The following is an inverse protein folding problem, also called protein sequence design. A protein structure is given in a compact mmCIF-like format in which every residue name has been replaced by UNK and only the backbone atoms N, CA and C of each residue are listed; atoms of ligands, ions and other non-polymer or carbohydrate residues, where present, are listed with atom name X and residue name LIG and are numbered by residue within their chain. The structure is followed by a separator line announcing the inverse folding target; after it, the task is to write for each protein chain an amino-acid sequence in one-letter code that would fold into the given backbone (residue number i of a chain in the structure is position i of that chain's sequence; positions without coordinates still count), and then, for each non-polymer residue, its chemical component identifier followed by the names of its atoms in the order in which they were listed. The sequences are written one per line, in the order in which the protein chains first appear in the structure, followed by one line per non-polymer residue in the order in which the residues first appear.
data_IF_532770605634
#
_entry.id   IF_532770605634
#
_cell.length_a   1.000
_cell.length_b   1.000
_cell.length_c   1.000
_cell.angle_alpha   90.00
_cell.angle_beta   90.00
_cell.angle_gamma   90.00
#
_symmetry.space_group_name_H-M   'P 1'
#
loop_
_entity.id
_entity.type
_entity.pdbx_description
1 polymer ?
#
# COMPACT_ATOMS: atom_id res chain seq x y z
N UNK A 1 -7.45 -0.16 -14.27
CA UNK A 1 -6.79 1.19 -13.76
C UNK A 1 -8.01 1.88 -12.46
N UNK A 2 -7.83 2.01 -11.23
CA UNK A 2 -8.70 2.47 -10.53
C UNK A 2 -7.52 3.50 -9.77
N UNK A 3 -8.93 4.94 -9.24
CA UNK A 3 -8.17 6.04 -8.87
C UNK A 3 -9.22 5.93 -7.72
N UNK A 4 -8.23 5.91 -6.41
CA UNK A 4 -9.02 5.95 -5.19
C UNK A 4 -8.09 7.06 -3.97
N UNK A 5 -9.37 7.18 -3.26
CA UNK A 5 -8.86 8.47 -2.29
C UNK A 5 -7.88 7.24 -0.63
N UNK A 6 -7.09 7.73 0.09
CA UNK A 6 -6.74 7.13 1.10
C UNK A 6 -7.34 8.16 2.45
N UNK A 7 -7.86 8.08 3.40
CA UNK A 7 -8.42 9.19 4.25
C UNK A 7 -7.58 9.06 5.30
N UNK A 8 -6.83 10.14 5.69
CA UNK A 8 -7.08 10.59 7.32
C UNK A 8 -7.90 10.28 8.18
N UNK A 9 -7.57 9.49 9.23
CA UNK A 9 -8.79 9.60 10.23
C UNK A 9 -8.26 10.02 11.41
N UNK A 10 -8.88 10.56 12.52
CA UNK A 10 -7.96 10.82 13.66
C UNK A 10 -8.54 9.75 14.96
N UNK A 11 -7.75 9.44 15.72
CA UNK A 11 -7.32 8.65 16.55
C UNK A 11 -7.70 8.54 17.66
N UNK A 12 -8.49 8.84 18.71
CA UNK A 12 -8.44 9.54 19.79
C UNK A 12 -7.57 8.64 21.02
N UNK A 13 -7.47 7.30 20.81
CA UNK A 13 -6.87 6.23 21.60
C UNK A 13 -5.10 6.39 21.48
N UNK A 14 -4.72 6.57 20.34
CA UNK A 14 -2.97 6.68 19.97
C UNK A 14 -3.03 8.39 19.45
N UNK A 15 -3.94 9.34 19.66
CA UNK A 15 -3.52 10.80 19.29
C UNK A 15 -2.89 11.22 18.12
N UNK A 16 -3.07 10.55 16.71
CA UNK A 16 -2.71 10.67 15.95
C UNK A 16 -3.33 10.55 14.60
N UNK A 17 -3.11 11.11 13.32
CA UNK A 17 -4.25 10.45 12.19
C UNK A 17 -3.56 9.20 11.77
N UNK A 18 -4.12 8.41 11.94
CA UNK A 18 -3.94 7.11 10.47
C UNK A 18 -4.99 6.70 9.86
N UNK A 19 -4.30 6.16 8.57
CA UNK A 19 -4.62 5.99 7.13
C UNK A 19 -6.13 5.32 7.20
N UNK A 20 -6.76 5.18 6.34
CA UNK A 20 -8.00 4.23 5.84
C UNK A 20 -8.09 4.38 4.58
N UNK A 21 -8.82 3.40 3.96
CA UNK A 21 -9.11 3.65 2.40
C UNK A 21 -10.36 3.33 2.67
N UNK A 22 -11.47 3.72 4.09
CA UNK A 22 -12.88 4.08 4.20
C UNK A 22 -13.08 5.40 4.82
N UNK A 23 -14.14 6.22 3.91
CA UNK A 23 -14.26 7.63 4.05
C UNK A 23 -14.53 7.82 5.53
N UNK A 24 -13.99 8.72 6.67
CA UNK A 24 -15.14 8.80 7.73
C UNK A 24 -16.16 9.28 7.86
N UNK A 25 -16.56 9.98 7.44
CA UNK A 25 -18.02 10.99 6.73
C UNK A 25 -19.02 10.00 6.03
N UNK A 26 -18.27 9.27 5.08
CA UNK A 26 -19.43 8.41 4.63
C UNK A 26 -18.57 6.93 4.30
N UNK A 27 -19.55 5.86 4.90
CA UNK A 27 -18.82 4.40 4.86
C UNK A 27 -19.04 3.51 3.53
N UNK A 28 -20.29 4.67 2.82
CA UNK A 28 -20.25 3.69 1.53
C UNK A 28 -19.39 4.33 0.41
N UNK A 29 -18.95 5.02 0.81
CA UNK A 29 -17.38 5.14 0.17
C UNK A 29 -15.94 4.87 0.74
N UNK A 30 -15.39 3.44 0.08
CA UNK A 30 -15.26 2.45 0.69
C UNK A 30 -14.01 2.08 -0.70
N UNK A 31 -12.94 1.23 -0.15
CA UNK A 31 -11.74 0.64 -1.64
C UNK A 31 -11.03 0.10 -0.79
N UNK A 32 -11.23 -1.39 -1.41
CA UNK A 32 -10.44 -2.50 -0.37
C UNK A 32 -8.79 -2.52 -1.44
N UNK A 33 -8.95 -1.80 -2.29
CA UNK A 33 -7.40 -1.61 -2.68
C UNK A 33 -6.69 -0.35 -2.31
N UNK A 34 -7.62 0.43 -2.25
CA UNK A 34 -7.11 2.02 -1.16
C UNK A 34 -6.97 1.53 0.27
N UNK A 35 -7.83 0.41 0.97
CA UNK A 35 -7.58 -0.09 1.63
C UNK A 35 -6.02 -1.04 2.37
N UNK A 36 -6.05 -1.60 1.57
CA UNK A 36 -4.70 -2.06 1.36
C UNK A 36 -3.15 -1.63 1.08
N UNK A 37 -3.34 -0.41 0.53
CA UNK A 37 -2.03 0.34 0.44
C UNK A 37 -2.24 1.17 1.62
N UNK A 38 -3.44 1.81 2.34
CA UNK A 38 -3.21 2.52 3.42
C UNK A 38 -2.57 1.69 4.86
N UNK A 39 -3.03 0.13 4.74
CA UNK A 39 -2.37 -0.95 5.60
C UNK A 39 -1.30 -1.15 5.78
N UNK A 40 -0.72 -1.04 4.65
CA UNK A 40 0.42 -1.65 4.09
C UNK A 40 1.54 -0.64 4.73
N UNK A 41 0.79 1.27 4.17
CA UNK A 41 1.99 2.02 4.89
C UNK A 41 2.25 2.34 6.12
N UNK A 42 0.66 2.44 6.36
CA UNK A 42 0.80 1.95 7.97
C UNK A 42 1.43 1.13 9.12
N UNK A 43 1.14 -0.17 8.57
CA UNK A 43 1.87 -1.60 9.45
C UNK A 43 3.22 -1.33 8.69
N UNK A 44 4.08 -1.30 7.60
CA UNK A 44 5.27 -1.82 7.23
C UNK A 44 6.10 -0.23 6.98
N UNK A 45 5.63 1.01 7.03
CA UNK A 45 6.50 1.99 6.53
C UNK A 45 6.35 2.45 7.92
N UNK A 46 5.06 2.99 8.69
CA UNK A 46 4.77 3.79 9.87
C UNK A 46 5.51 5.30 9.90
N UNK A 47 6.16 5.53 11.09
CA UNK A 47 6.56 6.48 11.16
C UNK A 47 7.99 6.78 10.88
N UNK A 48 8.63 6.62 9.61
CA UNK A 48 9.76 6.36 9.24
C UNK A 48 9.96 6.67 7.69
N UNK A 49 10.10 7.93 7.50
CA UNK A 49 10.52 8.40 6.05
C UNK A 49 11.74 7.65 5.82
N UNK A 50 12.87 7.41 6.16
CA UNK A 50 14.12 6.57 6.06
C UNK A 50 13.91 5.39 5.34
N UNK A 51 12.84 4.51 6.19
CA UNK A 51 11.68 3.83 5.92
C UNK A 51 11.66 3.52 4.13
N UNK A 52 10.61 4.46 4.19
CA UNK A 52 10.19 5.00 2.43
C UNK A 52 11.88 5.29 1.79
N UNK A 53 13.08 5.94 1.61
CA UNK A 53 13.51 5.96 1.23
C UNK A 53 14.68 4.55 0.63
N UNK A 54 14.43 3.52 1.85
CA UNK A 54 14.98 2.11 1.21
C UNK A 54 13.95 1.50 0.24
N UNK A 55 12.73 1.68 0.62
CA UNK A 55 11.85 1.26 -0.51
C UNK A 55 11.99 2.26 -2.14
N UNK A 56 11.96 3.06 -2.27
CA UNK A 56 12.21 4.40 -3.52
C UNK A 56 13.55 3.38 -4.33
N UNK A 57 14.27 3.37 -3.17
CA UNK A 57 15.37 2.88 -3.88
C UNK A 57 15.73 1.44 -4.35
N UNK A 58 15.17 0.59 -3.77
CA UNK A 58 15.22 -0.58 -4.11
C UNK A 58 14.17 -1.23 -5.55
N UNK A 59 12.69 -0.59 -5.44
CA UNK A 59 11.78 -0.11 -7.02
C UNK A 59 12.51 0.66 -7.83
N UNK A 60 13.15 1.34 -7.40
CA UNK A 60 14.16 2.17 -8.79
C UNK A 60 14.97 1.40 -9.13
N UNK A 61 16.08 0.80 -8.52
CA UNK A 61 17.14 0.27 -9.63
C UNK A 61 16.66 -1.40 -9.14
N UNK A 62 15.43 -1.96 -9.25
CA UNK A 62 14.65 -3.21 -8.89
C UNK A 62 15.71 -4.40 -9.71
N UNK A 63 16.60 -4.30 -10.65
CA UNK A 63 17.25 -4.91 -11.04
C UNK A 63 18.51 -5.62 -10.31
N UNK A 64 19.00 -4.78 -9.54
CA UNK A 64 19.81 -5.16 -8.52
C UNK A 64 19.26 -4.48 -7.03
N UNK A 65 18.52 -4.61 -6.65
CA UNK A 65 17.66 -4.76 -5.96
C UNK A 65 17.59 -6.47 -4.97
N UNK A 66 17.74 -6.47 -4.07
CA UNK A 66 17.60 -8.09 -3.23
C UNK A 66 16.59 -9.14 -3.33
N UNK A 67 15.64 -8.63 -4.10
CA UNK A 67 14.43 -9.06 -4.69
C UNK A 67 14.11 -8.55 -5.78
N UNK A 68 14.83 -8.66 -7.48
CA UNK A 68 14.05 -8.19 -8.22
C UNK A 68 13.20 -8.78 -9.43
N UNK A 69 12.65 -10.15 -8.68
CA UNK A 69 11.49 -10.72 -9.05
C UNK A 69 10.92 -11.36 -8.30
N UNK A 70 9.88 -12.28 -7.94
CA UNK A 70 9.21 -13.01 -6.59
C UNK A 70 8.95 -12.42 -5.44
N UNK A 71 9.53 -13.08 -4.60
CA UNK A 71 9.12 -12.31 -2.87
C UNK A 71 9.96 -11.43 -2.65
N UNK A 72 9.52 -10.01 -2.83
CA UNK A 72 10.14 -8.67 -2.78
C UNK A 72 10.14 -8.57 -1.03
N UNK A 73 10.04 -9.10 -0.34
CA UNK A 73 9.51 -9.16 1.16
C UNK A 73 8.72 -9.79 1.77
N UNK A 74 8.44 -10.09 2.88
CA UNK A 74 7.60 -9.96 4.08
C UNK A 74 8.17 -8.39 5.29
N UNK A 75 7.15 -8.29 4.65
CA UNK A 75 6.70 -7.22 6.40
C UNK A 75 6.30 -8.11 7.31
N UNK A 76 5.79 -7.08 8.36
CA UNK A 76 5.41 -7.73 9.99
C UNK A 76 4.02 -8.28 9.33
N UNK A 77 3.59 -8.01 8.61
CA UNK A 77 1.77 -8.19 8.14
C UNK A 77 1.42 -8.07 6.82
N UNK A 78 2.27 -7.79 5.85
CA UNK A 78 2.58 -7.65 4.44
C UNK A 78 3.16 -8.31 3.79
N UNK A 79 2.82 -9.24 2.71
CA UNK A 79 3.77 -9.77 1.94
C UNK A 79 3.71 -8.93 0.44
N UNK A 80 5.22 -9.02 -0.04
CA UNK A 80 4.85 -8.75 -1.28
C UNK A 80 5.60 -9.03 -2.28
N UNK A 81 4.83 -9.39 -3.21
CA UNK A 81 5.62 -9.75 -4.74
C UNK A 81 5.66 -8.77 -6.11
N UNK A 82 6.76 -9.02 -6.76
CA UNK A 82 6.75 -8.16 -7.71
C UNK A 82 7.34 -9.23 -9.11
N UNK A 83 6.29 -8.55 -10.16
CA UNK A 83 6.53 -9.74 -11.16
C UNK A 83 7.04 -8.90 -12.55
N UNK A 84 7.79 -8.13 -13.17
CA UNK A 84 8.30 -7.23 -14.31
C UNK A 84 7.71 -6.08 -14.10
N UNK A 85 7.18 -5.27 -14.00
CA UNK A 85 6.59 -3.79 -13.60
C UNK A 85 5.67 -4.08 -12.74
N UNK A 86 4.96 -5.05 -12.15
CA UNK A 86 3.93 -5.41 -11.42
C UNK A 86 4.39 -5.62 -10.03
N UNK A 87 3.48 -5.39 -9.26
CA UNK A 87 3.65 -5.00 -7.53
C UNK A 87 2.27 -5.75 -6.74
N UNK A 88 2.22 -6.98 -6.60
CA UNK A 88 1.53 -7.09 -5.53
C UNK A 88 1.48 -7.08 -3.79
N UNK A 89 0.97 -6.54 -3.48
CA UNK A 89 0.92 -6.11 -2.09
C UNK A 89 -0.09 -6.82 -1.27
N UNK A 90 -0.32 -7.67 -0.25
CA UNK A 90 -1.29 -8.40 -0.04
C UNK A 90 -0.53 -8.92 1.81
N UNK A 91 -2.40 -9.73 2.21
CA UNK A 91 -1.68 -10.54 3.73
C UNK A 91 -2.17 -11.63 3.67
N UNK A 92 -2.21 -12.50 5.16
CA UNK A 92 -2.75 -14.17 5.03
C UNK A 92 -4.21 -13.36 5.90
N UNK A 93 -4.00 -12.14 6.74
CA UNK A 93 -5.06 -12.11 7.80
C UNK A 93 -6.48 -11.34 7.34
N UNK A 94 -6.24 -10.96 5.84
CA UNK A 94 -7.73 -9.96 5.08
C UNK A 94 -7.35 -10.36 3.87
N UNK A 95 -8.51 -11.13 3.15
CA UNK A 95 -9.20 -10.83 1.78
C UNK A 95 -9.19 -10.05 1.33
N UNK A 96 -9.86 -8.83 1.79
CA UNK A 96 -9.99 -7.73 1.26
C UNK A 96 -8.12 -6.96 1.25
N UNK A 97 -7.56 -7.07 2.02
CA UNK A 97 -6.28 -6.72 2.01
C UNK A 97 -5.50 -7.16 1.16
N UNK A 98 -5.51 -6.54 -0.30
CA UNK A 98 -4.90 -6.92 -1.41
C UNK A 98 -4.74 -6.22 -2.26
N UNK A 99 -3.70 -5.56 -3.40
CA UNK A 99 -3.77 -4.90 -4.03
C UNK A 99 -2.53 -5.19 -5.20
N UNK A 100 -3.27 -5.13 -6.08
CA UNK A 100 -2.36 -5.08 -7.55
C UNK A 100 -1.93 -3.97 -7.75
N UNK A 101 -0.79 -3.41 -8.43
CA UNK A 101 -0.18 -2.10 -9.10
C UNK A 101 1.01 -2.07 -9.60
N UNK A 102 0.95 -1.04 -10.82
CA UNK A 102 2.52 -0.91 -11.21
C UNK A 102 3.35 -0.51 -10.12
N UNK A 103 4.48 -0.49 -10.30
CA UNK A 103 5.98 -0.19 -9.28
C UNK A 103 5.39 1.30 -9.74
N UNK A 104 5.08 2.23 -10.71
CA UNK A 104 5.10 3.49 -10.87
C UNK A 104 3.80 4.40 -9.57
N UNK A 105 2.94 3.12 -9.75
CA UNK A 105 1.87 3.50 -8.99
C UNK A 105 1.95 3.49 -7.08
N UNK A 106 2.54 2.50 -6.91
CA UNK A 106 3.37 1.98 -5.65
C UNK A 106 4.45 3.29 -5.17
N UNK A 107 5.47 3.58 -6.01
CA UNK A 107 6.57 4.39 -6.00
C UNK A 107 6.01 6.22 -5.60
N UNK A 108 4.39 6.27 -6.37
CA UNK A 108 3.66 7.62 -6.33
C UNK A 108 3.12 7.36 -5.10
N UNK A 109 2.30 6.16 -4.29
CA UNK A 109 2.05 5.95 -2.91
C UNK A 109 3.12 6.08 -2.05
N UNK A 110 4.35 5.85 -1.85
CA UNK A 110 4.90 6.46 -1.34
C UNK A 110 5.54 7.10 -1.13
N UNK A 111 5.29 8.34 -1.83
CA UNK A 111 5.73 9.77 -2.30
C UNK A 111 4.55 10.51 -1.50
N UNK A 112 3.57 10.30 -1.59
CA UNK A 112 2.43 10.55 -0.81
C UNK A 112 2.34 10.52 0.55
N UNK A 113 2.76 8.87 1.15
CA UNK A 113 3.36 8.67 2.21
C UNK A 113 4.22 9.52 2.96
N UNK A 114 4.83 10.24 2.19
CA UNK A 114 5.77 10.73 2.90
C UNK A 114 5.67 12.38 3.24
N UNK A 115 4.60 12.82 2.15
CA UNK A 115 4.37 14.36 2.64
C UNK A 115 3.32 14.02 3.54
N UNK A 116 2.56 12.99 3.89
CA UNK A 116 1.78 12.62 5.15
C UNK A 116 2.88 12.78 6.42
N UNK A 117 3.69 11.47 6.17
CA UNK A 117 4.77 11.58 7.21
C UNK A 117 5.61 12.80 7.71
N UNK A 118 5.95 14.00 6.76
CA UNK A 118 6.69 15.16 6.95
C UNK A 118 5.80 16.50 7.21
N UNK A 119 4.08 16.16 7.59
CA UNK A 119 3.32 16.69 8.44
C UNK A 119 3.11 16.43 9.68
N UNK A 120 2.42 17.43 10.30
CA UNK A 120 2.36 17.58 11.66
C UNK A 120 1.07 16.48 11.87
N UNK A 121 0.96 15.03 11.36
CA UNK A 121 -0.44 14.07 11.59
C UNK A 121 -0.80 13.98 12.91
N UNK A 122 0.07 14.48 13.79
CA UNK A 122 -0.38 14.71 15.24
C UNK A 122 -1.37 16.12 16.13
N UNK A 123 -1.39 16.76 15.08
CA UNK A 123 -2.30 18.10 15.18
C UNK A 123 -3.77 17.82 14.72
N UNK A 124 -4.77 17.56 15.60
CA UNK A 124 -6.57 17.13 14.96
C UNK A 124 -6.65 18.53 14.28
N UNK A 125 -6.02 19.92 14.69
CA UNK A 125 -6.57 21.19 14.25
C UNK A 125 -6.07 21.35 12.68
N UNK A 126 -5.04 20.67 12.30
CA UNK A 126 -4.44 20.51 11.40
C UNK A 126 -4.61 19.45 10.04
N UNK A 127 -5.55 18.88 10.08
CA UNK A 127 -5.89 17.14 9.36
C UNK A 127 -5.05 17.07 7.96
N UNK A 128 -4.13 15.99 8.24
CA UNK A 128 -3.61 16.15 6.54
C UNK A 128 -4.30 15.86 5.56
N UNK A 129 -4.01 15.87 4.81
CA UNK A 129 -4.40 16.06 2.87
C UNK A 129 -4.83 14.66 2.69
N UNK A 130 -5.91 14.40 2.16
CA UNK A 130 -6.57 13.22 1.17
C UNK A 130 -5.13 12.58 0.60
N UNK A 131 -4.66 11.86 0.50
CA UNK A 131 -3.72 11.03 -0.66
C UNK A 131 -4.49 10.50 -1.56
N UNK A 132 -4.50 10.61 -2.87
CA UNK A 132 -5.14 9.94 -4.06
C UNK A 132 -4.06 8.93 -4.39
N UNK A 133 -4.76 7.84 -5.03
CA UNK A 133 -3.76 6.35 -5.37
C UNK A 133 -4.25 6.28 -6.64
N UNK A 134 -3.90 5.34 -7.34
CA UNK A 134 -4.24 4.58 -8.34
C UNK A 134 -3.14 3.12 -8.14
N UNK A 135 -4.21 2.36 -8.88
CA UNK A 135 -3.74 1.10 -8.62
C UNK A 135 -4.80 0.37 -9.79
N UNK A 136 -4.58 -1.04 -9.97
CA UNK A 136 -5.06 -2.23 -11.07
C UNK A 136 -5.91 -2.65 -10.25
N UNK A 137 -5.94 -3.44 -9.46
CA UNK A 137 -7.22 -3.97 -8.75
C UNK A 137 -6.90 -4.67 -7.13
N UNK A 138 -8.10 -4.56 -6.22
CA UNK A 138 -7.99 -4.86 -5.09
C UNK A 138 -8.84 -6.28 -4.92
N UNK A 139 -8.47 -6.75 -3.74
CA UNK A 139 -9.16 -7.97 -3.22
C UNK A 139 -9.10 -9.13 -3.75
N UNK A 140 -9.62 -10.56 -3.86
CA UNK A 140 -9.70 -11.63 -4.73
C UNK A 140 -9.18 -10.69 -6.39
N UNK A 141 -9.60 -9.83 -7.16
CA UNK A 141 -9.53 -9.34 -8.67
C UNK A 141 -7.93 -9.69 -8.15
N UNK A 142 -7.20 -8.98 -7.65
CA UNK A 142 -5.80 -8.96 -7.28
C UNK A 142 -5.30 -9.73 -7.32
N UNK A 143 -5.63 -10.59 -6.57
CA UNK A 143 -5.11 -12.41 -6.33
C UNK A 143 -5.32 -12.73 -7.74
N UNK A 144 -6.16 -12.92 -8.44
CA UNK A 144 -6.80 -13.97 -9.43
C UNK A 144 -5.35 -13.10 -10.80
N UNK A 145 -5.45 -11.94 -10.69
CA UNK A 145 -4.80 -11.06 -11.81
C UNK A 145 -3.30 -11.61 -11.87
N UNK A 146 -3.12 -11.24 -10.19
CA UNK A 146 -1.92 -11.33 -10.22
C UNK A 146 -1.07 -12.84 -10.31
N UNK A 147 -1.99 -14.04 -9.97
CA UNK A 147 -1.41 -15.61 -10.30
C UNK A 147 -1.64 -15.75 -11.82
N UNK A 148 -2.11 -15.00 -12.39
CA UNK A 148 -2.74 -15.37 -14.21
C UNK A 148 -1.24 -13.93 -14.98
N UNK A 149 -0.35 -13.54 -13.95
CA UNK A 149 0.66 -12.86 -14.68
C UNK A 149 1.63 -13.92 -15.47
N UNK A 150 2.07 -13.70 -16.41
CA UNK A 150 3.56 -14.33 -17.20
C UNK A 150 4.69 -14.26 -16.35
N UNK A 151 4.80 -15.19 -15.67
CA UNK A 151 5.92 -15.31 -14.57
C UNK A 151 5.72 -15.14 -13.10
N UNK A 152 4.15 -14.83 -12.95
CA UNK A 152 3.79 -14.58 -11.64
C UNK A 152 4.59 -15.87 -10.82
N UNK A 153 4.86 -15.60 -9.52
CA UNK A 153 5.66 -16.50 -8.26
C UNK A 153 4.44 -17.54 -7.59
N UNK A 154 3.04 -16.79 -8.13
CA UNK A 154 2.23 -17.04 -6.92
C UNK A 154 1.85 -16.46 -5.81
N UNK A 155 0.56 -16.05 -5.18
CA UNK A 155 0.24 -15.45 -3.72
C UNK A 155 0.59 -16.78 -2.87
N UNK A 156 1.27 -17.68 -2.47
CA UNK A 156 1.25 -18.63 -1.43
C UNK A 156 0.47 -18.74 -0.55
N UNK A 157 -0.21 -17.54 0.13
CA UNK A 157 -1.95 -18.17 0.82
C UNK A 157 -3.13 -18.01 0.13
N UNK A 158 -3.40 -17.37 -1.22
CA UNK A 158 -4.57 -17.93 -1.97
C UNK A 158 -4.84 -19.36 -2.47
N UNK A 159 -5.67 -20.06 -1.82
CA UNK A 159 -6.15 -21.43 -2.00
C UNK A 159 -6.81 -21.66 -3.23
#
# INVERSE_FOLDING_TARGET
MITAKIYPWWSESFKWFGLSGTNPNNKDETSDGAGAIAAFLGAEIQYSTHSIDIWVNNLTDLEHSRAPDGDFGEGNAFSIFITGDYVFIGTEYAEESQVLMTRAQFLHALEQYRVFLDGDYEDPENPPAIINVEFIAGGQEAVDMYNNLPNSHGVPYAD
#
